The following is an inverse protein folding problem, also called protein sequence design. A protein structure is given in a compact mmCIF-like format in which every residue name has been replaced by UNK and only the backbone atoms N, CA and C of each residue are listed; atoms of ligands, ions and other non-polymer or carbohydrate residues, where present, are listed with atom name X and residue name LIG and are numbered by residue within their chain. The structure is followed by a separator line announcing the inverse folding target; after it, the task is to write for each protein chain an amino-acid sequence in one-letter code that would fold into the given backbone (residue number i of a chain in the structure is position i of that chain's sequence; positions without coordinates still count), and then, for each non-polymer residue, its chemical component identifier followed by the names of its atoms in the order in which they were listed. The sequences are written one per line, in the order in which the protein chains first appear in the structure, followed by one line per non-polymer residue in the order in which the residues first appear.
data_IF_785068671441
#
_entry.id   IF_785068671441
#
_cell.length_a   1.000
_cell.length_b   1.000
_cell.length_c   1.000
_cell.angle_alpha   90.00
_cell.angle_beta   90.00
_cell.angle_gamma   90.00
#
_symmetry.space_group_name_H-M   'P 1'
#
loop_
_entity.id
_entity.type
_entity.pdbx_description
1 polymer ?
#
# COMPACT_ATOMS: atom_id res chain seq x y z
N UNK A 1 18.46 -6.37 0.10
CA UNK A 1 18.29 -5.35 -0.96
C UNK A 1 19.70 -5.31 -1.07
N UNK A 2 20.56 -5.60 -2.50
CA UNK A 2 21.68 -5.43 -2.94
C UNK A 2 22.14 -4.37 -3.26
N UNK A 3 22.85 -4.13 -3.13
CA UNK A 3 23.47 -2.52 -3.43
C UNK A 3 22.79 -0.99 -2.65
N UNK A 4 21.63 -1.66 -1.75
CA UNK A 4 21.82 -0.69 -0.70
C UNK A 4 22.99 -1.00 0.40
N UNK A 5 23.10 0.55 1.24
CA UNK A 5 23.73 -0.06 2.49
C UNK A 5 23.35 -0.48 3.92
N UNK A 6 23.10 0.22 4.56
CA UNK A 6 22.78 -0.35 5.95
C UNK A 6 21.54 -0.18 5.66
N UNK A 7 20.39 -1.02 5.35
CA UNK A 7 19.21 -1.10 5.29
C UNK A 7 18.27 -1.10 6.43
N UNK A 8 16.84 -0.82 6.46
CA UNK A 8 16.29 -1.01 8.05
C UNK A 8 14.89 -1.11 7.42
N UNK A 9 14.03 -2.03 7.75
CA UNK A 9 12.72 -2.29 7.39
C UNK A 9 12.26 -2.69 8.17
N UNK A 10 11.53 -1.44 8.93
CA UNK A 10 10.73 -1.22 10.34
C UNK A 10 8.69 -1.17 9.36
N UNK A 11 7.84 -2.13 10.03
CA UNK A 11 6.34 -2.00 10.35
C UNK A 11 6.06 -0.49 11.49
N UNK A 12 5.50 0.11 11.06
CA UNK A 12 4.72 0.97 11.39
C UNK A 12 3.24 0.95 11.46
N UNK A 13 2.72 1.25 12.68
CA UNK A 13 1.19 1.39 13.00
C UNK A 13 0.63 2.43 12.63
N UNK A 14 -0.23 3.12 12.16
CA UNK A 14 -0.51 4.71 12.34
C UNK A 14 -2.41 4.64 12.42
N UNK A 15 -2.79 4.68 13.73
CA UNK A 15 -4.02 4.57 14.02
C UNK A 15 -4.96 5.70 12.97
N UNK A 16 -6.04 5.10 12.11
CA UNK A 16 -6.57 6.56 11.49
C UNK A 16 -8.31 5.82 12.01
N UNK A 17 -8.62 7.35 12.58
CA UNK A 17 -10.17 6.91 13.17
C UNK A 17 -11.03 7.22 12.32
N UNK A 18 -12.16 6.35 12.47
CA UNK A 18 -13.24 6.81 11.68
C UNK A 18 -14.21 7.67 12.74
N UNK A 19 -14.02 8.86 12.18
CA UNK A 19 -14.99 10.01 12.92
C UNK A 19 -16.17 10.37 12.54
N UNK A 20 -16.83 9.52 11.49
CA UNK A 20 -18.34 9.84 10.91
C UNK A 20 -18.38 8.94 9.76
N UNK A 21 -20.18 8.82 9.67
CA UNK A 21 -20.87 7.72 8.93
C UNK A 21 -20.32 7.57 7.36
N UNK A 22 -20.29 9.16 6.88
CA UNK A 22 -19.51 9.01 5.51
C UNK A 22 -17.86 8.86 5.49
N UNK A 23 -17.05 8.72 5.96
CA UNK A 23 -15.81 8.07 6.15
C UNK A 23 -16.12 6.60 6.58
N UNK A 24 -16.84 5.76 7.45
CA UNK A 24 -17.48 4.31 7.54
C UNK A 24 -17.31 4.17 6.28
N UNK A 25 -18.38 4.83 5.77
CA UNK A 25 -18.62 3.93 4.29
C UNK A 25 -18.30 4.16 3.13
N UNK A 26 -16.87 5.04 3.15
CA UNK A 26 -15.71 5.44 2.29
C UNK A 26 -15.00 4.36 2.43
N UNK A 27 -14.54 3.71 3.69
CA UNK A 27 -13.63 3.01 3.96
C UNK A 27 -14.09 1.38 3.93
N UNK A 28 -15.40 1.14 3.40
CA UNK A 28 -16.19 0.00 3.53
C UNK A 28 -15.77 -0.77 2.32
N UNK A 29 -14.64 -0.34 1.49
CA UNK A 29 -14.32 -0.35 -0.21
C UNK A 29 -14.23 -2.29 0.43
N UNK A 30 -14.99 -3.26 -0.39
CA UNK A 30 -14.46 -4.91 -0.49
C UNK A 30 -13.10 -5.35 -1.44
N UNK A 31 -12.84 -6.14 -0.91
CA UNK A 31 -11.31 -6.33 -1.64
C UNK A 31 -11.56 -6.98 -2.86
N UNK A 32 -12.79 -7.21 -3.61
CA UNK A 32 -13.40 -7.47 -5.25
C UNK A 32 -13.14 -6.02 -5.87
N UNK A 33 -14.11 -4.90 -5.02
CA UNK A 33 -14.46 -3.52 -5.68
C UNK A 33 -12.82 -3.07 -5.80
N UNK A 34 -11.47 -3.56 -5.04
CA UNK A 34 -10.35 -2.35 -5.27
C UNK A 34 -9.31 -3.52 -6.33
N UNK A 35 -9.68 -2.38 -7.57
CA UNK A 35 -8.50 -2.95 -8.65
C UNK A 35 -6.98 -2.35 -8.70
N UNK A 36 -6.57 -3.03 -8.99
CA UNK A 36 -4.81 -2.85 -9.41
C UNK A 36 -4.46 -3.15 -11.18
N UNK A 37 -2.98 -3.19 -11.57
CA UNK A 37 -2.68 -3.26 -12.24
C UNK A 37 -1.62 -4.32 -12.12
N UNK A 38 -1.11 -5.19 -13.03
CA UNK A 38 0.44 -6.35 -12.84
C UNK A 38 1.44 -5.38 -13.78
N UNK A 39 2.43 -4.87 -13.12
CA UNK A 39 3.15 -4.47 -13.59
C UNK A 39 4.81 -5.42 -13.57
N UNK A 40 5.62 -5.13 -14.46
CA UNK A 40 6.93 -6.07 -14.89
C UNK A 40 7.94 -5.54 -14.19
N UNK A 41 8.34 -5.89 -12.77
CA UNK A 41 9.03 -5.14 -12.00
C UNK A 41 10.50 -5.24 -12.91
N UNK A 42 10.89 -6.14 -13.81
CA UNK A 42 12.17 -6.25 -14.32
C UNK A 42 12.56 -5.00 -15.43
N UNK A 43 11.50 -4.84 -16.31
CA UNK A 43 11.76 -4.53 -17.58
C UNK A 43 11.28 -2.99 -17.32
N UNK A 44 9.51 -3.27 -17.50
CA UNK A 44 8.83 -2.14 -17.32
C UNK A 44 8.76 -0.86 -16.42
N UNK A 45 9.00 -1.50 -14.74
CA UNK A 45 9.65 -0.77 -13.83
C UNK A 45 10.60 0.24 -14.25
N UNK A 46 11.69 -0.52 -13.82
CA UNK A 46 12.78 0.47 -14.11
C UNK A 46 13.24 1.37 -15.59
N UNK A 47 12.94 0.86 -16.62
CA UNK A 47 12.31 1.72 -17.73
C UNK A 47 11.37 2.87 -18.06
N UNK A 48 10.33 2.74 -16.93
CA UNK A 48 9.39 3.84 -17.12
C UNK A 48 8.27 3.37 -18.30
N UNK A 49 8.35 2.14 -18.86
CA UNK A 49 7.74 1.88 -19.92
C UNK A 49 5.89 1.54 -19.68
N UNK A 50 5.63 2.34 -20.49
CA UNK A 50 4.11 2.39 -20.15
C UNK A 50 3.65 0.97 -20.38
N UNK A 51 2.74 0.22 -19.92
CA UNK A 51 2.45 -1.42 -19.37
C UNK A 51 1.98 -1.94 -18.37
N UNK A 52 0.60 -3.09 -18.60
CA UNK A 52 -0.26 -3.77 -17.50
C UNK A 52 0.40 -5.28 -18.23
N UNK A 53 0.60 -6.00 -17.46
CA UNK A 53 0.37 -7.60 -17.56
C UNK A 53 -1.02 -7.98 -17.61
N UNK A 54 -1.83 -7.40 -17.24
CA UNK A 54 -3.19 -7.43 -16.77
C UNK A 54 -4.36 -7.01 -16.02
N UNK A 55 -5.68 -6.78 -15.24
CA UNK A 55 -5.69 -6.01 -14.22
C UNK A 55 -6.52 -7.07 -13.44
N UNK A 56 -5.98 -6.82 -11.99
CA UNK A 56 -6.66 -7.71 -10.95
C UNK A 56 -7.20 -7.36 -9.83
N UNK A 57 -7.94 -7.56 -9.43
CA UNK A 57 -8.79 -6.87 -7.76
C UNK A 57 -7.99 -7.90 -6.60
N UNK A 58 -8.19 -7.46 -5.66
CA UNK A 58 -7.30 -7.77 -4.33
C UNK A 58 -7.96 -9.22 -3.98
N UNK A 59 -9.39 -9.19 -3.73
CA UNK A 59 -9.83 -11.09 -3.69
C UNK A 59 -9.27 -11.64 -4.57
N UNK A 60 -9.05 -11.31 -5.30
CA UNK A 60 -7.78 -12.70 -6.55
C UNK A 60 -6.52 -12.47 -5.70
N UNK A 61 -5.67 -11.18 -5.53
CA UNK A 61 -4.39 -10.99 -5.29
C UNK A 61 -4.25 -12.11 -3.74
N UNK A 62 -5.28 -11.95 -2.92
CA UNK A 62 -5.55 -12.63 -1.58
C UNK A 62 -6.23 -14.02 -1.70
N UNK A 63 -6.28 -14.60 -2.64
CA UNK A 63 -6.52 -15.98 -3.09
C UNK A 63 -4.85 -16.89 -2.99
N UNK A 64 -3.87 -16.24 -3.37
CA UNK A 64 -2.38 -16.93 -3.69
C UNK A 64 -2.55 -17.04 -5.20
N UNK A 65 -2.92 -17.16 -6.19
CA UNK A 65 -3.15 -17.06 -7.22
C UNK A 65 -3.33 -16.39 -8.09
N UNK A 66 -3.02 -15.95 -9.00
CA UNK A 66 -3.91 -15.18 -10.10
C UNK A 66 -3.37 -15.89 -11.72
N UNK A 67 -3.89 -15.54 -12.58
CA UNK A 67 -3.45 -15.93 -13.95
C UNK A 67 -3.17 -14.70 -14.78
N UNK A 68 -1.99 -14.95 -15.46
CA UNK A 68 -1.23 -13.71 -16.41
C UNK A 68 -0.98 -14.64 -17.27
N UNK A 69 -1.54 -14.00 -18.93
CA UNK A 69 -1.17 -14.59 -20.23
C UNK A 69 -1.29 -16.21 -20.27
N UNK A 70 -2.62 -16.54 -19.64
CA UNK A 70 -2.61 -17.70 -19.81
C UNK A 70 -2.21 -18.69 -18.66
N UNK A 71 -0.94 -17.72 -17.71
CA UNK A 71 -0.45 -18.93 -16.78
C UNK A 71 -1.04 -18.76 -14.84
N UNK A 72 -0.86 -19.93 -14.44
CA UNK A 72 -1.11 -19.52 -12.86
C UNK A 72 0.07 -19.20 -12.52
N UNK A 73 -0.11 -17.94 -11.60
CA UNK A 73 1.56 -17.13 -11.36
C UNK A 73 0.97 -17.37 -9.38
N UNK A 74 1.56 -17.61 -8.63
CA UNK A 74 1.30 -17.13 -7.32
C UNK A 74 1.72 -15.64 -6.37
N UNK A 75 0.60 -15.62 -5.83
CA UNK A 75 0.54 -14.38 -5.45
C UNK A 75 1.22 -14.15 -3.91
N UNK A 76 1.97 -13.30 -3.37
CA UNK A 76 2.44 -12.78 -1.86
C UNK A 76 2.31 -11.39 -1.63
N UNK A 77 2.01 -10.90 -0.62
CA UNK A 77 2.13 -9.06 -0.06
C UNK A 77 3.28 -9.18 0.30
N UNK A 78 3.64 -7.89 -0.15
CA UNK A 78 5.20 -7.50 0.15
C UNK A 78 5.37 -6.99 1.92
N UNK A 79 4.25 -7.19 2.73
CA UNK A 79 4.57 -6.82 4.33
C UNK A 79 3.39 -8.37 4.55
N UNK A 80 3.89 -8.28 5.99
CA UNK A 80 3.05 -9.20 6.69
C UNK A 80 1.73 -8.90 6.86
N UNK A 81 0.53 -9.73 6.44
CA UNK A 81 -0.76 -8.73 6.93
C UNK A 81 -1.34 -9.66 8.48
N UNK A 82 -0.57 -10.93 8.34
CA UNK A 82 -0.65 -11.08 9.69
C UNK A 82 -0.25 -10.42 11.34
N UNK A 83 1.45 -9.90 10.91
CA UNK A 83 1.85 -8.91 11.77
C UNK A 83 1.13 -7.52 11.93
N UNK A 84 0.57 -7.23 10.60
CA UNK A 84 0.05 -6.21 10.50
C UNK A 84 -1.57 -6.32 11.45
N UNK A 85 -2.06 -7.08 11.56
CA UNK A 85 -3.33 -7.21 12.01
C UNK A 85 -2.98 -7.62 13.42
N UNK A 86 -1.49 -8.17 14.12
CA UNK A 86 -1.43 -8.01 15.35
C UNK A 86 -1.14 -6.80 15.96
N UNK A 87 -0.33 -5.85 14.89
CA UNK A 87 -0.03 -4.28 15.38
C UNK A 87 -1.68 -3.31 15.37
N UNK A 88 -2.32 -3.41 14.45
CA UNK A 88 -3.54 -3.16 14.57
C UNK A 88 -4.28 -3.15 15.94
N UNK A 89 -4.31 -4.51 16.34
CA UNK A 89 -5.18 -5.08 17.68
C UNK A 89 -3.84 -4.58 18.53
N UNK A 90 -2.88 -4.19 18.93
CA UNK A 90 -2.13 -3.29 19.84
C UNK A 90 -2.11 -2.59 20.17
N UNK A 91 -2.57 -1.77 18.66
CA UNK A 91 -3.15 -0.11 18.39
C UNK A 91 -4.31 0.00 19.83
N UNK A 92 -5.23 -0.74 18.48
CA UNK A 92 -6.64 -0.68 19.06
C UNK A 92 -6.83 -0.71 21.15
N UNK A 93 -5.78 -1.73 21.50
CA UNK A 93 -6.15 -1.97 22.43
C UNK A 93 -5.42 -0.79 23.60
N UNK A 94 -4.22 -0.06 23.18
CA UNK A 94 -3.62 0.89 23.57
C UNK A 94 -4.59 2.12 23.64
N UNK A 95 -5.53 2.13 22.19
CA UNK A 95 -6.03 3.29 22.44
C UNK A 95 -7.36 3.10 23.72
N UNK A 96 -8.11 1.99 23.33
CA UNK A 96 -9.63 1.98 24.43
C UNK A 96 -8.94 1.73 25.90
N UNK A 97 -7.35 1.78 26.63
CA UNK A 97 -7.02 1.99 27.84
C UNK A 97 -6.31 3.25 28.10
N UNK A 98 -6.92 4.18 27.34
CA UNK A 98 -6.29 5.32 27.38
C UNK A 98 -4.58 5.68 27.06
N UNK A 99 -3.94 4.44 27.08
CA UNK A 99 -2.20 4.54 27.29
C UNK A 99 -2.13 4.95 25.68
N UNK A 100 -2.52 5.50 24.62
CA UNK A 100 -2.68 6.03 23.25
C UNK A 100 -3.34 7.18 23.17
N UNK A 101 -3.00 8.31 23.43
CA UNK A 101 -4.49 9.06 23.19
C UNK A 101 -4.02 9.56 21.00
N UNK A 102 -5.04 9.87 20.68
CA UNK A 102 -5.27 10.68 19.23
C UNK A 102 -4.52 12.15 19.20
N UNK A 103 -3.83 12.33 18.75
CA UNK A 103 -3.61 13.90 18.61
C UNK A 103 -4.27 14.19 17.19
N UNK A 104 -4.35 15.64 16.79
CA UNK A 104 -4.72 16.08 15.75
C UNK A 104 -3.69 15.84 14.85
N UNK A 105 -4.33 16.17 13.57
CA UNK A 105 -3.66 15.78 12.04
C UNK A 105 -2.24 16.93 11.94
N UNK A 106 -0.97 16.55 12.23
CA UNK A 106 0.15 17.53 11.65
C UNK A 106 0.34 18.06 10.63
N UNK A 107 -0.77 17.50 9.89
CA UNK A 107 -0.75 18.08 8.42
C UNK A 107 -2.02 17.12 7.71
N UNK A 108 -2.83 18.09 7.16
CA UNK A 108 -3.63 17.38 6.05
C UNK A 108 -3.03 16.56 5.30
N UNK A 109 -3.39 15.82 4.34
CA UNK A 109 -2.72 15.08 3.06
C UNK A 109 -3.78 15.81 1.93
N UNK A 110 -2.68 15.96 1.18
CA UNK A 110 -3.00 16.49 -0.16
C UNK A 110 -4.56 16.05 -0.88
N UNK A 111 -5.49 17.23 -0.93
CA UNK A 111 -6.60 16.21 -1.88
C UNK A 111 -6.10 16.42 -3.47
N UNK A 112 -7.05 16.02 -3.37
CA UNK A 112 -7.28 15.51 -5.51
C UNK A 112 -6.75 17.20 -6.11
N UNK A 113 -7.49 18.20 -5.98
CA UNK A 113 -7.46 19.71 -6.07
C UNK A 113 -5.74 19.91 -5.41
N UNK A 114 -4.98 19.65 -4.78
CA UNK A 114 -3.68 20.39 -4.05
C UNK A 114 -3.39 20.70 -5.39
N UNK A 115 -3.34 20.57 -6.80
CA UNK A 115 -2.09 20.59 -7.88
C UNK A 115 -0.78 19.75 -7.76
N UNK A 116 -0.38 19.03 -6.72
CA UNK A 116 0.44 18.12 -6.54
C UNK A 116 0.54 17.24 -7.52
N UNK A 117 1.70 16.97 -8.23
CA UNK A 117 2.17 16.00 -9.53
C UNK A 117 3.19 15.31 -9.01
N UNK A 118 2.89 14.08 -9.65
CA UNK A 118 4.32 13.22 -9.05
C UNK A 118 5.63 13.24 -10.13
N UNK A 119 6.75 13.82 -9.42
CA UNK A 119 8.03 14.33 -10.06
C UNK A 119 9.04 12.82 -10.39
N UNK A 120 9.08 12.17 -11.45
CA UNK A 120 9.86 10.80 -11.57
C UNK A 120 11.50 11.65 -11.21
N UNK A 121 12.12 10.71 -10.46
CA UNK A 121 13.35 10.74 -10.15
C UNK A 121 14.71 10.97 -11.46
N UNK A 122 15.11 12.15 -11.86
CA UNK A 122 16.13 11.74 -13.17
C UNK A 122 16.79 12.23 -12.22
N UNK A 123 17.97 10.77 -12.47
CA UNK A 123 19.08 10.41 -11.94
C UNK A 123 20.25 11.07 -12.89
N UNK A 124 20.90 11.88 -12.36
CA UNK A 124 22.41 12.46 -12.92
C UNK A 124 23.05 11.28 -13.74
N UNK A 125 23.50 11.62 -14.83
CA UNK A 125 24.18 10.70 -15.31
C UNK A 125 26.21 10.72 -14.55
N UNK A 126 25.91 9.21 -14.42
CA UNK A 126 27.00 8.70 -13.37
C UNK A 126 28.31 9.36 -14.73
N UNK A 127 29.32 9.67 -14.65
CA UNK A 127 30.71 10.24 -15.51
C UNK A 127 31.78 9.15 -15.48
#
# INVERSE_FOLDING_TARGET
LTGYGASLMIGLGIPIPILDEDMAMFTAVKDEDIYTQIIDYSQSYPNLEAGSLGRVNYKQLRSGTIEVKGKKVPTASLSSYPRARKIANILKEWIKQGKFLLAEPAQLIPSADSGLTFKLLKERPLK
#
